data_IF_357378877317
#
_entry.id   IF_357378877317
#
_cell.length_a   1.000
_cell.length_b   1.000
_cell.length_c   1.000
_cell.angle_alpha   90.00
_cell.angle_beta   90.00
_cell.angle_gamma   90.00
#
_symmetry.space_group_name_H-M   'P 1'
#
loop_
_entity.id
_entity.type
_entity.pdbx_description
1 polymer ?
#
# COMPACT_ATOMS: atom_id res chain seq x y z
N UNK A 1 -26.74 -8.96 11.58
CA UNK A 1 -26.05 -7.91 11.73
C UNK A 1 -24.87 -7.18 13.11
N UNK A 2 -24.16 -7.90 12.98
CA UNK A 2 -23.32 -8.21 14.06
C UNK A 2 -22.23 -7.07 13.82
N UNK A 3 -22.13 -6.08 14.61
CA UNK A 3 -21.48 -5.23 14.41
C UNK A 3 -19.74 -5.24 14.17
N UNK A 4 -18.97 -5.30 13.35
CA UNK A 4 -17.76 -5.62 13.47
C UNK A 4 -16.81 -4.57 13.60
N UNK A 5 -16.90 -4.17 15.07
CA UNK A 5 -16.53 -3.64 16.35
C UNK A 5 -15.04 -3.83 16.42
N UNK A 6 -14.14 -3.43 15.40
CA UNK A 6 -12.18 -2.86 15.29
C UNK A 6 -12.56 -2.95 16.77
N UNK A 7 -11.52 -4.63 17.35
CA UNK A 7 -10.36 -4.41 18.40
C UNK A 7 -9.41 -4.62 18.09
N UNK A 8 -8.37 -4.46 18.59
CA UNK A 8 -6.54 -4.24 18.00
C UNK A 8 -6.73 -5.26 18.94
N UNK A 9 -6.47 -6.26 18.55
CA UNK A 9 -6.10 -7.75 19.71
C UNK A 9 -4.66 -7.63 19.38
N UNK A 10 -3.70 -7.89 20.14
CA UNK A 10 -2.63 -8.23 20.64
C UNK A 10 -2.00 -9.57 20.40
N UNK A 11 -1.34 -9.58 19.41
CA UNK A 11 -0.42 -10.98 19.44
C UNK A 11 0.47 -11.35 20.33
N UNK A 12 0.42 -12.63 20.91
CA UNK A 12 1.46 -12.86 21.94
C UNK A 12 2.40 -13.19 20.82
N UNK A 13 3.05 -12.70 20.45
CA UNK A 13 4.61 -12.41 19.68
C UNK A 13 4.92 -11.02 18.96
N UNK A 14 4.10 -10.00 19.49
CA UNK A 14 4.08 -8.90 18.57
C UNK A 14 5.18 -8.00 19.33
N UNK A 15 5.77 -8.28 20.29
CA UNK A 15 6.69 -7.27 21.07
C UNK A 15 8.24 -6.95 20.65
N UNK A 16 8.68 -7.53 19.62
CA UNK A 16 9.81 -6.54 18.86
C UNK A 16 9.74 -6.29 17.58
N UNK A 17 8.80 -7.29 16.47
CA UNK A 17 8.46 -7.09 14.82
C UNK A 17 7.14 -6.77 14.50
N UNK A 18 6.39 -6.00 14.84
CA UNK A 18 5.02 -5.83 14.87
C UNK A 18 4.93 -5.34 13.10
N UNK A 19 4.22 -5.83 12.64
CA UNK A 19 3.76 -5.66 10.97
C UNK A 19 2.66 -5.06 10.87
N UNK A 20 2.93 -3.86 10.13
CA UNK A 20 1.61 -2.93 9.92
C UNK A 20 0.45 -4.05 8.91
N UNK A 21 -0.41 -4.00 9.59
CA UNK A 21 -1.54 -5.02 8.97
C UNK A 21 -2.54 -4.20 8.38
N UNK A 22 -3.01 -4.13 7.25
CA UNK A 22 -4.52 -3.63 6.19
C UNK A 22 -5.60 -4.44 6.54
N UNK A 23 -6.30 -3.53 7.07
CA UNK A 23 -8.27 -4.60 6.79
C UNK A 23 -8.81 -3.57 6.13
N UNK A 24 -9.15 -4.73 5.13
CA UNK A 24 -10.45 -4.34 4.45
C UNK A 24 -11.41 -5.19 4.47
N UNK A 25 -12.31 -4.34 4.13
CA UNK A 25 -13.75 -5.15 3.84
C UNK A 25 -14.40 -5.41 2.49
N UNK A 26 -14.28 -6.37 1.99
CA UNK A 26 -14.71 -6.44 0.35
C UNK A 26 -16.19 -6.05 0.57
N UNK A 27 -16.44 -5.08 -0.80
CA UNK A 27 -17.48 -4.51 -1.03
C UNK A 27 -18.54 -5.83 -1.53
N UNK A 28 -19.61 -6.10 -0.99
CA UNK A 28 -20.94 -7.12 -1.49
C UNK A 28 -21.12 -6.57 -3.19
N UNK A 29 -21.14 -5.43 -3.54
CA UNK A 29 -21.19 -4.91 -4.67
C UNK A 29 -20.64 -3.12 -5.20
N UNK A 30 -20.63 -2.96 -6.40
CA UNK A 30 -20.06 -1.77 -6.63
C UNK A 30 -20.68 -1.08 -7.30
N UNK A 31 -21.28 0.54 -7.08
CA UNK A 31 -21.76 1.26 -8.31
C UNK A 31 -21.60 2.14 -9.04
N UNK A 32 -21.65 1.47 -10.04
CA UNK A 32 -21.16 1.67 -11.56
C UNK A 32 -20.79 2.89 -12.26
N UNK A 33 -21.38 3.87 -11.76
CA UNK A 33 -21.78 5.57 -11.90
C UNK A 33 -20.32 5.75 -10.90
N UNK A 34 -19.70 5.44 -9.63
CA UNK A 34 -19.03 6.15 -8.70
C UNK A 34 -17.67 5.25 -9.31
N UNK A 35 -17.59 4.15 -10.23
CA UNK A 35 -16.43 3.62 -10.45
C UNK A 35 -15.81 4.22 -11.84
N UNK A 36 -16.93 4.43 -12.99
CA UNK A 36 -17.05 5.49 -14.05
C UNK A 36 -15.88 7.12 -13.49
N UNK A 37 -17.10 7.53 -12.94
CA UNK A 37 -16.00 8.92 -12.19
C UNK A 37 -15.46 8.79 -11.48
N UNK A 38 -14.91 7.78 -10.51
CA UNK A 38 -13.70 7.69 -9.19
C UNK A 38 -12.79 8.38 -9.56
N UNK A 39 -11.68 8.21 -10.69
CA UNK A 39 -10.36 8.75 -11.20
C UNK A 39 -10.71 10.54 -11.02
N UNK A 40 -12.12 11.28 -11.34
CA UNK A 40 -12.17 12.51 -11.52
C UNK A 40 -12.55 12.61 -9.86
N UNK A 41 -13.40 11.92 -9.45
CA UNK A 41 -13.66 12.17 -8.28
C UNK A 41 -12.46 12.34 -7.09
N UNK A 42 -11.41 11.80 -7.00
CA UNK A 42 -10.47 11.54 -6.64
C UNK A 42 -9.07 12.95 -6.92
N UNK A 43 -9.40 13.42 -7.95
CA UNK A 43 -8.61 14.56 -8.39
C UNK A 43 -8.39 15.52 -6.45
N UNK A 44 -9.17 15.90 -6.43
CA UNK A 44 -9.03 16.90 -4.83
C UNK A 44 -8.53 15.80 -3.92
N UNK A 45 -8.28 14.85 -3.98
CA UNK A 45 -7.68 14.12 -2.96
C UNK A 45 -6.29 13.82 -3.08
N UNK A 46 -5.99 14.05 -4.72
CA UNK A 46 -4.32 14.06 -5.01
C UNK A 46 -4.12 15.24 -4.85
N UNK A 47 -4.76 16.30 -4.86
CA UNK A 47 -4.13 17.58 -4.21
C UNK A 47 -3.92 17.78 -3.16
N UNK A 48 -4.48 17.37 -2.31
CA UNK A 48 -4.73 17.08 -0.53
C UNK A 48 -3.63 16.22 -0.39
N UNK A 49 -3.32 15.15 -0.64
CA UNK A 49 -2.31 14.20 -1.10
C UNK A 49 -1.00 15.05 -1.03
N UNK A 50 -0.97 15.63 -2.10
CA UNK A 50 0.84 16.26 -2.96
C UNK A 50 0.91 17.60 -1.41
N UNK A 51 0.16 18.03 -1.14
CA UNK A 51 0.39 18.93 0.33
C UNK A 51 0.83 18.26 1.50
N UNK A 52 -0.03 16.68 1.86
CA UNK A 52 0.10 16.12 2.94
C UNK A 52 1.84 15.62 2.73
N UNK A 53 2.06 15.34 1.39
CA UNK A 53 3.07 14.03 1.28
C UNK A 53 4.61 15.06 1.31
N UNK A 54 4.52 16.79 1.44
CA UNK A 54 5.59 17.08 0.97
C UNK A 54 5.87 17.65 2.84
N UNK A 55 4.63 17.74 3.49
CA UNK A 55 4.70 17.93 5.05
C UNK A 55 5.29 16.70 5.59
N UNK A 56 5.15 15.64 4.69
CA UNK A 56 5.53 14.40 5.48
C UNK A 56 6.57 14.44 5.18
N UNK A 57 7.64 14.99 4.01
CA UNK A 57 9.02 14.68 3.54
C UNK A 57 9.61 15.80 4.98
N UNK A 58 9.06 16.78 5.05
CA UNK A 58 9.99 17.57 5.80
C UNK A 58 9.87 16.94 7.15
N UNK A 59 8.90 16.41 7.58
CA UNK A 59 8.64 15.73 8.81
C UNK A 59 9.26 14.19 9.17
N UNK A 60 9.55 13.35 7.90
CA UNK A 60 10.51 12.07 8.15
C UNK A 60 11.71 12.91 8.04
N UNK A 61 12.37 13.91 7.45
CA UNK A 61 13.96 14.02 7.76
C UNK A 61 13.92 14.72 9.27
N UNK A 62 13.04 15.36 9.80
CA UNK A 62 13.60 15.63 11.14
C UNK A 62 13.22 14.22 11.79
N UNK A 63 12.10 13.20 12.17
CA UNK A 63 11.87 11.75 12.23
C UNK A 63 13.34 11.18 12.15
N UNK A 64 13.87 10.83 11.26
CA UNK A 64 15.02 10.68 11.04
C UNK A 64 16.16 10.32 11.95
N UNK A 65 16.37 12.01 11.81
CA UNK A 65 17.65 12.65 12.66
C UNK A 65 17.08 12.32 14.61
N UNK A 66 15.75 12.26 14.81
CA UNK A 66 15.33 12.07 15.96
C UNK A 66 15.32 10.26 15.93
N UNK A 67 15.39 9.67 15.26
CA UNK A 67 15.01 8.09 15.24
C UNK A 67 16.92 8.05 15.45
N UNK A 68 17.65 8.30 14.75
CA UNK A 68 18.89 7.93 15.47
C UNK A 68 19.24 9.00 16.45
N UNK A 69 18.84 9.62 17.05
CA UNK A 69 19.46 10.11 18.39
C UNK A 69 18.80 9.11 19.60
N UNK A 70 17.42 9.03 19.30
CA UNK A 70 16.45 8.31 20.38
C UNK A 70 16.14 6.89 20.40
N UNK A 71 16.70 6.16 19.31
CA UNK A 71 16.00 5.14 18.90
C UNK A 71 14.84 4.82 18.65
N UNK A 72 13.86 6.06 18.61
CA UNK A 72 12.28 5.73 18.08
C UNK A 72 11.87 7.27 17.84
N UNK A 73 10.89 6.96 16.98
CA UNK A 73 9.82 8.18 16.47
C UNK A 73 9.49 9.16 17.85
N UNK A 74 9.84 10.47 17.47
CA UNK A 74 9.19 11.31 18.88
C UNK A 74 7.18 11.44 18.42
N UNK A 75 6.87 11.45 19.61
CA UNK A 75 4.91 11.40 19.39
C UNK A 75 4.32 11.77 18.53
N UNK A 76 4.85 13.06 18.25
CA UNK A 76 3.97 14.49 17.45
C UNK A 76 4.40 13.82 15.62
N UNK A 77 5.31 13.35 15.51
CA UNK A 77 6.23 12.96 14.53
C UNK A 77 5.59 11.55 14.05
N UNK A 78 5.67 10.36 14.85
CA UNK A 78 4.71 9.12 14.89
C UNK A 78 3.51 9.67 14.31
N UNK A 79 2.48 10.13 14.86
CA UNK A 79 1.02 10.79 15.11
C UNK A 79 1.09 11.28 13.24
N UNK A 80 1.80 11.88 13.27
CA UNK A 80 1.27 12.95 11.79
C UNK A 80 1.28 11.41 10.33
N UNK A 81 3.26 11.19 10.72
CA UNK A 81 3.36 10.17 9.39
C UNK A 81 2.22 9.05 9.73
N UNK A 82 1.38 8.48 10.58
CA UNK A 82 0.74 7.49 10.77
C UNK A 82 -0.50 8.00 10.66
N UNK A 83 -1.07 8.80 10.17
CA UNK A 83 -2.30 9.83 9.86
C UNK A 83 -2.17 9.61 8.30
N UNK A 84 -0.93 10.39 7.48
CA UNK A 84 -0.60 10.82 6.11
C UNK A 84 -0.66 8.95 5.68
N UNK A 85 -0.38 8.18 6.31
CA UNK A 85 -0.07 6.61 6.02
C UNK A 85 -1.41 5.73 5.66
N UNK A 86 -2.48 6.29 6.66
CA UNK A 86 -3.85 6.03 6.74
C UNK A 86 -4.49 6.78 5.59
N UNK A 87 -4.15 8.16 5.46
CA UNK A 87 -5.32 8.63 4.68
C UNK A 87 -5.01 8.20 3.12
N UNK A 88 -3.68 8.33 3.09
CA UNK A 88 -3.00 7.43 1.82
C UNK A 88 -3.69 6.06 1.22
N UNK A 89 -3.29 5.13 2.09
CA UNK A 89 -3.57 3.80 1.67
C UNK A 89 -5.55 3.67 1.46
N UNK A 90 -6.65 4.73 2.52
CA UNK A 90 -7.66 5.09 2.15
C UNK A 90 -8.15 5.56 0.57
N UNK A 91 -6.93 6.09 -0.13
CA UNK A 91 -7.23 7.01 -1.33
C UNK A 91 -6.69 5.74 -2.38
N UNK A 92 -5.99 5.04 -2.06
CA UNK A 92 -5.24 3.94 -2.57
C UNK A 92 -6.05 2.85 -2.96
N UNK A 93 -6.84 2.45 -1.65
CA UNK A 93 -7.92 1.58 -1.74
C UNK A 93 -9.10 1.87 -2.90
N UNK A 94 -9.57 3.32 -2.67
CA UNK A 94 -10.52 4.01 -3.70
C UNK A 94 -10.14 3.60 -4.83
N UNK A 95 -8.99 4.19 -5.22
CA UNK A 95 -8.41 4.13 -6.55
C UNK A 95 -8.12 3.39 -7.35
N UNK A 96 -8.33 1.88 -6.76
CA UNK A 96 -7.95 0.91 -7.03
C UNK A 96 -9.21 0.03 -6.72
N UNK A 97 -10.49 0.65 -6.64
CA UNK A 97 -11.77 -0.14 -6.18
C UNK A 97 -11.75 -1.26 -5.77
N UNK A 98 -11.36 -1.13 -4.61
CA UNK A 98 -11.04 -2.20 -3.41
C UNK A 98 -12.47 -2.12 -2.55
N UNK A 99 -12.52 -0.92 -2.41
CA UNK A 99 -13.85 -0.50 -1.44
C UNK A 99 -14.72 0.39 -2.71
N UNK A 100 -16.08 0.20 -2.12
CA UNK A 100 -17.47 1.10 -2.96
C UNK A 100 -17.28 2.59 -2.79
N UNK A 101 -17.17 3.09 -0.90
CA UNK A 101 -17.36 4.29 -0.18
C UNK A 101 -16.31 5.22 -1.03
N UNK A 102 -16.40 6.42 -0.68
CA UNK A 102 -15.85 7.40 -1.12
C UNK A 102 -15.25 8.02 0.29
N UNK A 103 -13.49 8.17 0.12
CA UNK A 103 -12.95 8.10 1.25
C UNK A 103 -12.70 9.61 1.60
N UNK A 104 -12.95 10.07 3.15
CA UNK A 104 -13.54 11.16 3.72
C UNK A 104 -12.12 11.78 3.91
N UNK A 105 -12.54 13.33 3.49
CA UNK A 105 -11.51 14.20 3.98
C UNK A 105 -11.22 14.28 5.19
N UNK A 106 -10.61 13.30 5.98
CA UNK A 106 -10.18 13.24 7.48
C UNK A 106 -8.74 12.36 7.62
N UNK A 107 -7.55 12.81 8.45
CA UNK A 107 -6.25 11.88 8.75
C UNK A 107 -7.03 11.44 9.46
N UNK A 108 -7.45 11.53 10.96
CA UNK A 108 -7.74 10.06 11.30
C UNK A 108 -8.84 9.33 10.50
N UNK A 109 -8.23 8.07 11.42
CA UNK A 109 -9.32 6.57 10.84
C UNK A 109 -10.68 6.94 11.10
N UNK A 110 -11.71 7.09 10.28
CA UNK A 110 -12.64 6.77 10.49
C UNK A 110 -13.83 5.48 11.46
N UNK A 111 -14.25 5.21 12.21
CA UNK A 111 -14.74 4.46 13.14
C UNK A 111 -15.37 3.65 12.29
N UNK A 112 -15.93 3.71 11.25
CA UNK A 112 -17.20 3.75 9.89
C UNK A 112 -16.87 3.12 8.82
N UNK A 113 -15.18 3.55 8.87
CA UNK A 113 -14.59 3.27 7.07
C UNK A 113 -13.83 2.02 6.98
N UNK A 114 -14.30 1.17 6.07
CA UNK A 114 -14.03 0.02 5.73
C UNK A 114 -12.71 -0.11 5.39
N UNK A 115 -11.34 0.47 5.75
CA UNK A 115 -10.16 1.14 5.25
C UNK A 115 -9.79 1.08 6.73
N UNK A 116 -9.03 -0.24 7.34
CA UNK A 116 -8.19 0.35 8.70
C UNK A 116 -6.28 0.10 8.31
N UNK A 117 -5.77 0.74 9.62
CA UNK A 117 -4.46 0.26 9.34
C UNK A 117 -3.93 0.37 10.98
N UNK A 118 -3.52 -0.82 11.41
CA UNK A 118 -2.71 -0.67 12.98
C UNK A 118 -1.73 -0.80 12.23
N UNK A 119 -0.68 0.46 13.19
CA UNK A 119 0.41 0.84 13.22
C UNK A 119 0.53 0.98 14.68
N UNK A 120 1.76 0.47 15.45
CA UNK A 120 2.38 0.92 16.81
C UNK A 120 3.37 1.38 16.72
N UNK A 121 3.62 1.99 17.96
CA UNK A 121 4.96 2.80 18.48
C UNK A 121 5.60 1.38 18.56
N UNK A 122 7.09 1.87 18.00
CA UNK A 122 8.03 0.63 18.14
C UNK A 122 9.59 1.31 18.65
N UNK A 123 10.24 0.40 19.51
CA UNK A 123 11.67 0.82 19.12
C UNK A 123 12.40 0.59 17.45
N UNK A 124 13.45 1.58 17.09
CA UNK A 124 13.50 1.23 15.85
C UNK A 124 15.49 0.78 16.00
N UNK A 125 16.23 0.36 15.61
CA UNK A 125 17.25 0.35 15.42
C UNK A 125 18.10 1.40 14.99
N UNK A 126 19.17 1.81 15.51
CA UNK A 126 19.81 3.48 15.12
C UNK A 126 20.32 3.02 13.91
N UNK A 127 21.08 1.89 13.62
CA UNK A 127 21.94 1.17 12.59
C UNK A 127 20.87 1.14 10.74
N UNK A 128 19.71 0.12 11.52
CA UNK A 128 18.77 0.26 10.26
C UNK A 128 18.09 1.63 10.00
N UNK A 129 17.74 2.46 10.72
CA UNK A 129 17.55 3.82 10.75
C UNK A 129 18.58 4.50 9.63
N UNK A 130 19.89 4.84 9.99
CA UNK A 130 20.90 4.99 9.30
C UNK A 130 20.95 4.56 7.62
N UNK A 131 21.02 2.89 7.55
CA UNK A 131 21.12 2.63 6.00
C UNK A 131 19.64 2.19 5.70
N UNK A 132 18.48 2.85 5.97
CA UNK A 132 17.05 2.54 5.59
C UNK A 132 16.90 2.99 4.12
N UNK A 133 17.67 3.84 3.97
CA UNK A 133 17.88 4.66 2.22
C UNK A 133 18.33 2.98 1.33
N UNK A 134 19.36 2.07 1.86
CA UNK A 134 19.80 1.37 1.52
C UNK A 134 18.90 -0.41 1.29
N UNK A 135 18.49 -0.71 2.20
CA UNK A 135 17.68 -1.46 2.87
C UNK A 135 16.19 -1.21 2.19
N UNK A 136 15.56 -0.12 2.26
CA UNK A 136 14.53 -0.21 1.18
C UNK A 136 14.34 -0.07 0.15
N UNK A 137 15.85 -0.62 -0.79
CA UNK A 137 15.89 -0.70 -2.53
C UNK A 137 15.42 -1.71 -2.86
N UNK A 138 15.71 -3.27 -1.91
CA UNK A 138 14.55 -4.38 -2.66
C UNK A 138 13.69 -4.30 -2.96
N UNK A 139 12.98 -3.96 -1.53
CA UNK A 139 11.10 -3.49 -1.63
C UNK A 139 10.97 -3.10 -2.23
N UNK A 140 11.46 -1.40 -2.75
CA UNK A 140 10.93 -0.69 -3.26
C UNK A 140 11.21 -1.01 -5.04
N UNK A 141 11.91 -1.86 -5.18
CA UNK A 141 12.16 -2.78 -6.73
C UNK A 141 10.48 -3.65 -6.86
N UNK A 142 10.56 -4.58 -5.70
CA UNK A 142 9.33 -5.52 -5.89
C UNK A 142 8.12 -4.50 -5.70
N UNK A 143 7.92 -3.32 -5.12
CA UNK A 143 6.95 -2.59 -4.96
C UNK A 143 6.51 -2.00 -6.36
N UNK A 144 7.50 -1.29 -6.69
CA UNK A 144 7.75 -0.90 -8.01
C UNK A 144 7.05 -1.52 -9.00
N UNK A 145 7.47 -2.88 -9.69
CA UNK A 145 7.33 -3.97 -10.64
C UNK A 145 5.88 -4.17 -10.15
N UNK A 146 5.17 -4.38 -9.05
CA UNK A 146 4.06 -4.97 -8.63
C UNK A 146 3.03 -4.04 -8.80
N UNK A 147 3.17 -2.68 -8.73
CA UNK A 147 2.50 -1.53 -8.58
C UNK A 147 2.80 -0.75 -10.36
N UNK A 148 3.91 -1.21 -11.21
CA UNK A 148 3.44 -0.86 -12.69
C UNK A 148 2.79 -1.80 -13.61
N UNK A 149 3.07 -3.24 -13.13
CA UNK A 149 2.61 -4.15 -13.62
C UNK A 149 0.78 -4.28 -13.57
N UNK A 150 0.29 -3.45 -12.04
CA UNK A 150 -1.32 -3.60 -11.71
C UNK A 150 -1.52 -2.18 -12.68
N UNK A 151 -0.81 -0.92 -12.70
CA UNK A 151 -1.64 0.08 -13.77
C UNK A 151 -1.25 -0.10 -15.16
N UNK A 152 -0.43 -0.87 -15.70
CA UNK A 152 -0.44 -1.68 -16.93
C UNK A 152 -1.94 -2.40 -17.23
N UNK A 153 -2.29 -2.59 -15.81
CA UNK A 153 -3.57 -3.76 -16.73
C UNK A 153 -5.16 -2.71 -15.96
N UNK A 154 -4.80 -1.63 -15.27
CA UNK A 154 -5.56 -1.21 -14.35
C UNK A 154 -7.08 -0.72 -15.61
N UNK A 155 -6.67 -0.38 -16.44
CA UNK A 155 -8.24 -0.03 -17.43
C UNK A 155 -8.50 -1.35 -18.07
N UNK A 156 -8.05 -2.49 -17.86
CA UNK A 156 -8.67 -3.83 -18.25
C UNK A 156 -9.51 -3.85 -16.87
N UNK A 157 -8.94 -3.90 -15.76
CA UNK A 157 -9.53 -4.26 -14.43
C UNK A 157 -10.83 -3.32 -13.83
N UNK A 158 -10.38 -1.85 -14.64
CA UNK A 158 -11.66 -0.65 -14.76
C UNK A 158 -13.13 -1.11 -15.65
N UNK A 159 -12.86 -1.98 -16.59
CA UNK A 159 -13.26 -2.32 -17.63
C UNK A 159 -14.63 -3.81 -16.76
N UNK A 160 -13.66 -4.37 -16.39
CA UNK A 160 -14.29 -5.88 -15.74
C UNK A 160 -15.26 -5.24 -14.68
N UNK A 161 -14.59 -4.58 -13.75
CA UNK A 161 -15.33 -4.17 -12.68
C UNK A 161 -16.65 -3.02 -12.94
N UNK A 162 -16.42 -2.30 -13.64
CA UNK A 162 -17.86 -1.63 -14.67
C UNK A 162 -18.13 -2.61 -15.11
N UNK A 163 -18.04 -3.87 -15.72
CA UNK A 163 -19.67 -4.52 -16.34
C UNK A 163 -19.79 -5.17 -15.60
N UNK A 164 -18.83 -6.00 -14.02
CA UNK A 164 -19.89 -6.90 -13.58
C UNK A 164 -20.41 -6.42 -11.75
N UNK A 165 -19.78 -5.07 -12.19
CA UNK A 165 -20.78 -4.77 -11.13
C UNK A 165 -19.94 -4.93 -9.76
N UNK A 166 -18.75 -6.03 -9.69
CA UNK A 166 -18.20 -6.24 -8.25
C UNK A 166 -17.05 -6.58 -8.95
N UNK A 167 -15.79 -6.86 -8.38
CA UNK A 167 -14.55 -7.02 -8.26
C UNK A 167 -14.29 -8.50 -8.36
N UNK A 168 -13.81 -9.43 -9.67
CA UNK A 168 -13.64 -10.92 -8.92
C UNK A 168 -12.46 -11.08 -8.14
N UNK A 169 -13.04 -12.75 -7.09
CA UNK A 169 -12.31 -12.94 -6.28
C UNK A 169 -10.58 -12.95 -6.29
N UNK A 170 -10.13 -13.85 -6.91
CA UNK A 170 -8.60 -13.26 -7.16
C UNK A 170 -7.81 -12.01 -7.96
N UNK A 171 -9.01 -11.24 -8.28
CA UNK A 171 -8.27 -9.79 -8.84
C UNK A 171 -8.31 -8.86 -7.74
N UNK A 172 -9.27 -9.05 -6.57
CA UNK A 172 -9.39 -8.46 -5.07
C UNK A 172 -8.05 -9.01 -4.71
N UNK A 173 -7.87 -10.16 -4.30
CA UNK A 173 -6.53 -10.95 -3.54
C UNK A 173 -5.80 -10.17 -3.85
N UNK A 174 -5.12 -9.93 -5.32
CA UNK A 174 -3.96 -9.70 -5.68
C UNK A 174 -4.03 -7.87 -5.79
N UNK A 175 -5.29 -7.11 -5.64
CA UNK A 175 -4.92 -5.78 -5.66
C UNK A 175 -5.10 -5.31 -4.19
N UNK A 176 -5.41 -6.36 -3.42
CA UNK A 176 -5.15 -5.96 -1.70
C UNK A 176 -4.01 -6.54 -1.36
N UNK A 177 -3.18 -7.46 -1.88
CA UNK A 177 -1.83 -7.59 -1.87
C UNK A 177 -0.82 -6.99 -2.31
N UNK A 178 -0.97 -6.30 -3.64
CA UNK A 178 -0.47 -5.35 -3.86
C UNK A 178 -0.55 -3.96 -2.75
N UNK A 179 -1.96 -3.11 -2.61
CA UNK A 179 -1.84 -1.51 -1.96
C UNK A 179 -1.17 -2.53 -0.46
N UNK A 180 -1.62 -3.55 -0.01
CA UNK A 180 -0.59 -4.00 1.87
C UNK A 180 0.58 -3.81 1.42
N UNK A 181 1.26 -4.39 0.31
CA UNK A 181 2.39 -4.28 0.28
C UNK A 181 3.15 -3.00 0.18
N UNK A 182 2.52 -2.01 -0.47
CA UNK A 182 2.62 -0.71 -0.69
C UNK A 182 2.73 0.03 0.65
N UNK A 183 1.73 -0.59 1.48
CA UNK A 183 1.31 0.50 2.60
C UNK A 183 2.37 -0.05 3.62
N UNK A 184 2.80 -1.38 3.95
CA UNK A 184 4.49 -2.07 4.29
C UNK A 184 5.45 -1.07 3.86
N UNK A 185 5.80 -1.24 2.54
CA UNK A 185 7.08 -0.56 2.58
C UNK A 185 7.11 0.93 2.63
N UNK A 186 5.99 1.73 2.78
CA UNK A 186 6.06 3.08 3.04
C UNK A 186 5.57 3.13 4.58
N UNK A 187 5.41 2.42 5.69
CA UNK A 187 5.49 2.25 6.93
C UNK A 187 6.99 2.18 7.24
N UNK A 188 7.65 1.13 6.53
CA UNK A 188 8.76 0.82 6.77
C UNK A 188 9.89 2.23 5.90
N UNK A 189 9.60 2.75 5.08
CA UNK A 189 10.11 4.22 4.68
C UNK A 189 10.15 4.79 5.47
N UNK A 190 9.02 5.17 6.11
CA UNK A 190 8.53 6.67 7.03
C UNK A 190 8.71 5.82 8.51
N UNK A 191 10.33 5.14 8.75
CA UNK A 191 10.08 5.08 9.95
C UNK A 191 8.63 4.79 11.08
N UNK A 192 7.70 4.36 10.58
CA UNK A 192 6.61 4.05 11.76
C UNK A 192 6.64 2.35 11.69
N UNK A 193 7.81 1.29 10.74
CA UNK A 193 7.46 0.11 11.38
C UNK A 193 9.47 0.03 11.04
N UNK A 194 9.60 -1.22 12.12
CA UNK A 194 11.10 -1.70 12.05
C UNK A 194 10.84 -2.90 11.23
N UNK A 195 9.40 -3.52 10.68
CA UNK A 195 9.31 -4.83 10.30
C UNK A 195 9.88 -4.60 8.80
N UNK A 196 10.63 -5.65 8.34
CA UNK A 196 10.89 -5.36 7.31
C UNK A 196 10.12 -5.69 6.28
N UNK A 197 9.48 -5.34 4.84
CA UNK A 197 7.86 -5.32 4.05
C UNK A 197 8.41 -6.45 3.20
N UNK A 198 7.58 -7.71 3.96
CA UNK A 198 7.20 -9.15 3.86
C UNK A 198 6.36 -9.73 3.44
N UNK A 199 6.13 -10.72 2.64
CA UNK A 199 4.26 -11.61 2.29
C UNK A 199 3.76 -11.19 0.78
N UNK A 200 4.52 -10.60 0.28
CA UNK A 200 3.88 -10.16 -0.94
C UNK A 200 2.28 -11.14 -1.19
N UNK A 201 2.66 -12.48 -1.39
CA UNK A 201 1.33 -13.46 -1.85
C UNK A 201 0.72 -13.99 -0.39
N UNK A 202 0.32 -12.77 0.40
CA UNK A 202 -0.37 -13.42 1.28
C UNK A 202 0.56 -13.96 2.44
N UNK A 203 -0.62 -14.24 3.65
CA UNK A 203 -0.68 -15.19 4.92
C UNK A 203 -0.28 -16.51 4.94
N UNK A 204 0.35 -17.48 5.50
CA UNK A 204 -0.15 -18.99 5.39
C UNK A 204 -1.28 -19.03 6.53
N UNK A 205 -2.19 -19.90 5.62
CA UNK A 205 -3.32 -20.62 5.86
C UNK A 205 -3.78 -21.02 7.45
N UNK A 206 -2.15 -21.80 7.57
CA UNK A 206 -2.24 -22.88 8.42
C UNK A 206 -1.61 -21.63 9.79
N UNK A 207 -1.12 -20.62 9.63
CA UNK A 207 0.02 -19.90 10.77
C UNK A 207 -1.12 -18.70 11.31
N UNK A 208 -2.39 -19.29 10.73
CA UNK A 208 -3.86 -18.16 11.31
C UNK A 208 -4.07 -18.36 13.03
N UNK A 209 -4.14 -17.84 13.73
CA UNK A 209 -5.27 -18.45 14.52
C UNK A 209 -6.69 -18.83 14.96
N UNK A 210 -7.11 -20.05 14.92
CA UNK A 210 -8.25 -20.52 14.93
C UNK A 210 -9.10 -19.78 16.31
N UNK A 211 -10.37 -18.33 15.51
CA UNK A 211 -11.04 -17.66 16.39
C UNK A 211 -10.58 -16.24 16.45
N UNK A 212 -9.78 -15.57 15.52
CA UNK A 212 -9.85 -14.49 15.33
C UNK A 212 -10.86 -13.87 14.37
N UNK A 213 -11.85 -12.49 14.47
CA UNK A 213 -12.32 -11.89 13.25
C UNK A 213 -11.75 -12.03 12.33
N UNK A 214 -12.07 -12.46 10.97
CA UNK A 214 -11.76 -12.68 9.58
C UNK A 214 -12.34 -11.41 8.66
N UNK A 215 -11.34 -10.12 8.18
CA UNK A 215 -11.43 -9.53 7.37
C UNK A 215 -10.69 -10.15 5.98
N UNK A 216 -11.17 -9.38 4.95
CA UNK A 216 -10.96 -9.81 3.72
C UNK A 216 -9.66 -9.90 3.28
N UNK A 217 -8.96 -8.93 4.08
CA UNK A 217 -7.18 -8.89 4.16
C UNK A 217 -6.63 -9.38 5.23
N UNK A 218 -6.92 -9.50 6.41
CA UNK A 218 -7.00 -10.00 7.74
C UNK A 218 -7.30 -11.18 8.52
N UNK A 219 -6.73 -12.52 8.31
CA UNK A 219 -5.22 -12.65 7.44
C UNK A 219 -5.41 -12.58 5.87
N UNK A 220 -4.77 -11.98 4.77
CA UNK A 220 -4.85 -12.42 3.75
C UNK A 220 -4.21 -13.87 3.21
N UNK A 221 -5.31 -14.46 2.74
CA UNK A 221 -5.15 -15.99 2.23
C UNK A 221 -5.29 -15.94 0.75
N UNK A 222 -4.03 -15.72 -0.36
CA UNK A 222 -4.73 -15.83 -1.81
C UNK A 222 -4.76 -17.09 -1.97
N UNK A 223 -5.47 -17.27 -3.22
CA UNK A 223 -6.21 -18.10 -4.28
C UNK A 223 -4.78 -18.31 -4.94
N UNK A 224 -4.70 -19.50 -6.27
CA UNK A 224 -3.74 -20.03 -6.56
C UNK A 224 -4.39 -19.03 -8.02
N UNK A 225 -5.07 -18.35 -8.36
CA UNK A 225 -5.84 -17.49 -8.92
C UNK A 225 -5.16 -15.92 -8.75
N UNK A 226 -5.35 -16.01 -7.54
CA UNK A 226 -4.72 -14.34 -6.86
C UNK A 226 -3.12 -13.90 -7.15
N UNK A 227 -2.94 -15.61 -6.64
CA UNK A 227 -1.02 -15.12 -6.67
C UNK A 227 -0.61 -15.26 -8.15
N UNK A 228 -1.48 -16.21 -9.13
CA UNK A 228 -0.94 -16.23 -10.28
C UNK A 228 -0.62 -14.52 -11.32
N UNK A 229 -2.18 -13.71 -10.80
CA UNK A 229 -2.26 -12.12 -11.41
C UNK A 229 -0.85 -11.70 -10.33
N UNK A 230 -0.53 -11.77 -9.44
CA UNK A 230 0.36 -11.22 -8.39
C UNK A 230 1.97 -11.54 -9.38
N UNK A 231 2.32 -12.82 -10.04
CA UNK A 231 3.41 -12.90 -10.58
C UNK A 231 3.23 -12.26 -11.95
N UNK A 232 1.78 -11.74 -12.50
CA UNK A 232 1.27 -11.46 -13.90
C UNK A 232 1.87 -9.94 -13.66
N UNK A 233 1.59 -9.31 -12.70
CA UNK A 233 2.05 -8.02 -12.31
C UNK A 233 3.78 -7.52 -12.69
N UNK A 234 4.21 -8.43 -11.52
CA UNK A 234 5.47 -8.56 -11.23
C UNK A 234 6.16 -8.74 -12.88
N UNK A 235 5.96 -9.89 -13.78
CA UNK A 235 6.28 -9.87 -15.11
C UNK A 235 5.70 -8.79 -16.05
N UNK A 236 4.68 -8.04 -15.53
CA UNK A 236 4.57 -7.11 -17.09
C UNK A 236 5.25 -5.40 -16.33
N UNK A 237 5.09 -5.73 -14.92
CA UNK A 237 6.10 -4.70 -14.15
C UNK A 237 7.31 -4.28 -15.18
N UNK A 238 8.36 -5.96 -14.77
CA UNK A 238 9.64 -5.97 -15.19
C UNK A 238 9.81 -6.07 -16.54
N UNK A 239 8.70 -6.35 -17.46
CA UNK A 239 8.60 -5.86 -19.22
C UNK A 239 8.58 -4.57 -19.33
N UNK A 240 7.97 -3.59 -18.47
CA UNK A 240 7.52 -2.57 -18.84
C UNK A 240 8.86 -1.22 -18.63
N UNK A 241 9.33 -1.92 -17.47
CA UNK A 241 10.62 -0.88 -16.98
C UNK A 241 12.01 -1.37 -18.17
N UNK A 242 12.30 -2.59 -18.96
CA UNK A 242 12.76 -3.22 -19.66
C UNK A 242 12.83 -2.14 -20.90
N UNK A 243 11.66 -2.12 -21.42
CA UNK A 243 11.25 -1.36 -22.60
C UNK A 243 11.65 -0.30 -22.72
N UNK A 244 11.16 0.87 -21.38
CA UNK A 244 11.32 1.92 -21.00
C UNK A 244 12.84 2.79 -20.84
N UNK A 245 13.43 1.63 -20.65
CA UNK A 245 15.17 1.75 -20.60
C UNK A 245 15.45 1.78 -21.96
N UNK A 246 15.22 0.52 -22.79
CA UNK A 246 15.74 0.44 -24.29
C UNK A 246 15.46 1.86 -24.47
N UNK A 247 13.94 2.39 -24.84
CA UNK A 247 13.93 3.94 -25.36
C UNK A 247 14.66 4.76 -25.45
N UNK A 248 14.88 4.97 -23.56
CA UNK A 248 15.51 6.00 -23.56
C UNK A 248 17.31 5.98 -23.82
N UNK A 249 17.84 4.95 -24.04
CA UNK A 249 19.20 4.78 -24.25
C UNK A 249 19.27 4.92 -26.03
N UNK A 250 18.10 4.30 -26.94
CA UNK A 250 18.02 4.81 -28.14
C UNK A 250 17.88 6.18 -28.38
N UNK A 251 17.09 7.03 -27.72
CA UNK A 251 17.16 8.22 -27.77
C UNK A 251 17.94 9.07 -27.79
N UNK A 252 18.81 9.13 -26.82
CA UNK A 252 20.20 9.73 -26.29
C UNK A 252 21.38 9.44 -27.44
N UNK A 253 21.45 8.39 -28.14
CA UNK A 253 22.49 7.65 -29.26
C UNK A 253 22.00 8.63 -30.41
N UNK A 254 20.78 8.66 -30.59
CA UNK A 254 19.96 9.39 -31.85
C UNK A 254 20.48 11.11 -31.98
N UNK A 255 20.61 11.14 -30.55
CA UNK A 255 20.60 13.02 -30.58
C UNK A 255 22.04 13.25 -30.39
N UNK A 256 22.89 12.29 -29.93
CA UNK A 256 24.18 12.72 -29.86
C UNK A 256 24.83 12.20 -31.60
N UNK A 257 24.45 11.96 -32.66
CA UNK A 257 25.02 11.67 -34.42
C UNK A 257 24.23 12.58 -35.19
N UNK A 258 23.09 13.13 -34.41
CA UNK A 258 22.21 14.28 -35.95
C UNK A 258 23.03 15.91 -35.37
N UNK A 259 23.63 15.85 -34.25
CA UNK A 259 24.51 17.24 -34.19
C UNK A 259 25.89 17.15 -34.55
N UNK A 260 26.36 16.73 -35.50
CA UNK A 260 27.93 16.66 -36.25
C UNK A 260 27.03 17.37 -37.34
#
# INVERSE_FOLDING_TARGET
MTDAQWSPVPRAGDADEFRPELDIVEPARQRRLTVFFRLLLLIPHAVVLFFLEIAAFFTLIFGWFAALALARLPGPVYRFLAQVLAYRTRVGASAMLLVDSYPPFTLSQPPQYPVRIDVRPTRLNRLAVFFRLFLVIPAAIVQGLVTSGWWALAVLWWLITLILGRMPRPLFEATAATLRYEMRVAAYFSLLSPAYPKALFGDDALSVPQGQPRSATRPLVMSTGGKALVVLFLVLGLLGSVTTSFTRSTSDDTEYSAGR
#
